data_IF_031390224394
#
_entry.id   IF_031390224394
#
_cell.length_a   1.000
_cell.length_b   1.000
_cell.length_c   1.000
_cell.angle_alpha   90.00
_cell.angle_beta   90.00
_cell.angle_gamma   90.00
#
_symmetry.space_group_name_H-M   'P 1'
#
loop_
_entity.id
_entity.type
_entity.pdbx_description
1 polymer ?
#
# COMPACT_ATOMS: atom_id res chain seq x y z
N UNK A 1 0.77 -22.75 2.46
CA UNK A 1 1.22 -21.55 2.03
C UNK A 1 2.85 -22.39 1.22
N UNK A 2 3.77 -21.17 1.14
CA UNK A 2 4.95 -21.60 0.18
C UNK A 2 5.64 -21.88 1.05
N UNK A 3 5.50 -21.23 2.38
CA UNK A 3 6.76 -21.54 3.61
C UNK A 3 6.47 -23.15 4.06
N UNK A 4 5.08 -23.47 4.12
CA UNK A 4 4.67 -25.10 3.99
C UNK A 4 5.15 -26.00 3.09
N UNK A 5 5.54 -25.33 2.33
CA UNK A 5 5.49 -26.03 1.08
C UNK A 5 7.19 -26.04 0.79
N UNK A 6 7.82 -25.37 1.69
CA UNK A 6 9.29 -25.36 1.85
C UNK A 6 10.54 -24.66 1.14
N UNK A 7 9.54 -23.26 0.63
CA UNK A 7 10.11 -22.38 0.49
C UNK A 7 10.90 -22.04 1.49
N UNK A 8 12.30 -21.36 1.08
CA UNK A 8 13.52 -20.85 2.17
C UNK A 8 13.05 -19.64 2.36
N UNK A 9 13.09 -18.96 1.64
CA UNK A 9 13.05 -17.46 1.37
C UNK A 9 11.69 -16.71 0.24
N UNK A 10 11.07 -16.07 1.04
CA UNK A 10 9.84 -15.60 0.11
C UNK A 10 10.02 -13.52 -0.03
N UNK A 11 9.89 -13.13 -1.02
CA UNK A 11 10.10 -11.84 -1.77
C UNK A 11 9.13 -11.48 -2.40
N UNK A 12 8.46 -10.85 -2.35
CA UNK A 12 7.29 -10.23 -2.61
C UNK A 12 7.38 -8.86 -3.19
N UNK A 13 7.22 -8.50 -4.41
CA UNK A 13 7.17 -7.33 -5.02
C UNK A 13 5.92 -6.91 -6.08
N UNK A 14 5.23 -5.92 -5.21
CA UNK A 14 3.60 -5.70 -5.44
C UNK A 14 3.35 -4.46 -6.55
N UNK A 15 3.07 -4.67 -7.44
CA UNK A 15 2.82 -3.75 -9.06
C UNK A 15 2.60 -2.64 -8.86
N UNK A 16 1.99 -1.87 -7.91
CA UNK A 16 0.81 -0.81 -7.44
C UNK A 16 1.69 -0.36 -5.78
N UNK A 17 1.10 1.14 -5.77
CA UNK A 17 1.51 1.63 -4.46
C UNK A 17 0.79 0.97 -3.51
N UNK A 18 1.09 1.53 -2.06
CA UNK A 18 0.24 0.80 -1.22
C UNK A 18 -1.34 0.79 -0.83
N UNK A 19 -2.40 0.30 -0.57
CA UNK A 19 -3.47 0.69 -0.81
C UNK A 19 -3.95 1.37 0.54
N UNK A 20 -4.02 3.26 0.70
CA UNK A 20 -4.33 3.74 1.81
C UNK A 20 -5.51 3.80 2.12
N UNK A 21 -6.32 4.09 1.07
CA UNK A 21 -7.35 4.83 1.18
C UNK A 21 -8.50 3.77 0.40
N UNK A 22 -10.05 3.11 0.84
CA UNK A 22 -10.69 2.88 0.02
C UNK A 22 -11.23 3.73 -1.11
N UNK A 23 -12.06 2.71 -2.26
CA UNK A 23 -12.31 3.00 -3.23
C UNK A 23 -13.61 3.32 -2.83
N UNK A 24 -14.11 4.57 -3.21
CA UNK A 24 -15.68 4.81 -2.86
C UNK A 24 -16.68 4.64 -4.02
N UNK A 25 -16.37 4.34 -5.28
CA UNK A 25 -16.81 3.66 -6.67
C UNK A 25 -17.11 2.19 -6.91
N UNK A 26 -15.62 1.65 -6.70
CA UNK A 26 -15.25 0.16 -7.17
C UNK A 26 -15.16 -0.66 -5.69
N UNK A 27 -15.51 -1.73 -5.76
CA UNK A 27 -15.80 -2.93 -4.33
C UNK A 27 -14.45 -3.84 -4.75
N UNK A 28 -13.30 -3.51 -5.54
CA UNK A 28 -12.30 -4.35 -6.03
C UNK A 28 -11.45 -4.40 -4.54
N UNK A 29 -11.26 -3.89 -3.85
CA UNK A 29 -10.13 -4.10 -2.58
C UNK A 29 -11.40 -5.48 -1.76
N UNK A 30 -12.29 -5.51 -1.91
CA UNK A 30 -13.44 -5.96 -0.95
C UNK A 30 -13.36 -5.50 0.47
N UNK A 31 -12.51 -4.01 0.64
CA UNK A 31 -12.48 -3.59 1.71
C UNK A 31 -14.05 -2.53 2.46
N UNK A 32 -14.62 -2.31 3.30
CA UNK A 32 -15.62 -1.77 3.24
C UNK A 32 -15.18 -0.31 4.71
N UNK A 33 -14.15 -1.25 4.89
CA UNK A 33 -13.63 -0.10 6.20
C UNK A 33 -11.79 -0.01 6.17
N UNK A 34 -11.67 1.02 6.06
CA UNK A 34 -10.29 1.70 5.86
C UNK A 34 -9.23 0.25 7.16
N UNK A 35 -9.98 -0.19 7.78
CA UNK A 35 -9.01 -1.13 9.19
C UNK A 35 -8.93 -2.02 8.10
N UNK A 36 -9.71 -1.96 7.25
CA UNK A 36 -9.35 -3.92 6.81
C UNK A 36 -8.17 -3.44 5.68
N UNK A 37 -7.82 -2.26 5.84
CA UNK A 37 -6.19 -2.22 4.50
C UNK A 37 -4.89 -2.62 5.17
N UNK A 38 -4.43 -3.41 4.83
CA UNK A 38 -2.92 -3.87 5.07
C UNK A 38 -2.21 -2.52 5.67
N UNK A 39 -2.14 -1.30 4.48
CA UNK A 39 -1.24 -0.17 5.28
C UNK A 39 -1.88 0.20 6.56
N UNK A 40 -3.38 0.26 6.51
CA UNK A 40 -3.52 1.61 7.45
C UNK A 40 -3.56 0.30 9.09
N UNK A 41 -3.52 -0.85 9.07
CA UNK A 41 -3.65 -1.80 10.02
C UNK A 41 -1.93 -1.44 10.33
N UNK A 42 -1.26 -1.43 9.42
CA UNK A 42 0.22 -1.23 10.02
C UNK A 42 0.61 0.15 10.22
N UNK A 43 -0.28 1.00 9.66
CA UNK A 43 -0.02 2.57 10.22
C UNK A 43 -0.66 2.59 12.32
N UNK A 44 -2.12 1.62 12.13
CA UNK A 44 -2.60 1.36 13.45
C UNK A 44 -1.80 1.11 14.42
N UNK A 45 -0.70 0.17 14.04
CA UNK A 45 0.08 -0.62 15.03
C UNK A 45 1.29 0.56 14.80
N UNK A 46 1.79 1.14 14.64
CA UNK A 46 3.02 1.87 14.92
C UNK A 46 2.94 2.86 15.30
N UNK A 47 1.71 3.62 15.42
CA UNK A 47 1.36 5.14 16.22
C UNK A 47 0.24 5.17 17.08
N UNK A 48 -0.17 3.81 17.37
CA UNK A 48 -1.33 3.27 18.26
C UNK A 48 -2.95 3.69 18.04
N UNK A 49 -2.86 4.42 17.03
CA UNK A 49 -4.32 4.43 16.00
C UNK A 49 -4.12 4.95 14.51
N UNK A 50 -5.16 5.29 14.42
CA UNK A 50 -5.12 5.54 12.90
C UNK A 50 -4.95 6.62 12.50
N UNK A 51 -4.04 7.25 12.65
CA UNK A 51 -3.59 8.70 12.72
C UNK A 51 -2.40 9.06 11.41
N UNK A 52 -2.21 10.15 10.95
CA UNK A 52 -1.43 10.75 10.12
C UNK A 52 -0.99 10.21 9.28
N UNK A 53 -2.06 9.73 8.53
CA UNK A 53 -2.33 9.07 6.95
C UNK A 53 -1.38 9.55 5.83
N UNK A 54 -0.97 10.71 5.79
CA UNK A 54 -0.23 11.71 4.31
C UNK A 54 0.67 11.38 5.08
N UNK A 55 1.40 11.35 6.74
CA UNK A 55 3.24 11.03 6.15
C UNK A 55 3.58 9.72 5.84
N UNK A 56 2.70 8.72 5.63
CA UNK A 56 2.77 7.62 5.21
C UNK A 56 3.10 7.61 3.27
N UNK A 57 2.57 8.95 2.39
CA UNK A 57 2.04 8.94 1.10
C UNK A 57 4.17 8.96 0.76
N UNK A 58 4.45 9.57 0.93
CA UNK A 58 6.19 9.56 0.44
C UNK A 58 6.90 8.23 0.42
N UNK A 59 7.13 7.72 -0.68
CA UNK A 59 7.74 6.48 -0.82
C UNK A 59 9.01 6.36 0.17
N UNK A 60 9.71 8.10 -0.01
CA UNK A 60 10.97 8.08 0.36
C UNK A 60 11.42 8.47 2.20
N UNK A 61 9.78 8.53 2.65
CA UNK A 61 10.09 8.72 3.89
C UNK A 61 10.27 8.00 5.08
N UNK A 62 10.69 8.03 6.01
CA UNK A 62 11.02 6.56 6.90
C UNK A 62 9.68 5.97 7.52
N UNK A 63 8.89 7.19 7.34
CA UNK A 63 7.18 6.22 8.04
C UNK A 63 7.05 5.21 6.76
N UNK A 64 7.19 5.97 5.33
CA UNK A 64 6.27 5.14 4.79
C UNK A 64 7.29 3.27 4.76
N UNK A 65 8.83 3.98 4.81
CA UNK A 65 9.71 2.81 5.17
C UNK A 65 9.23 1.52 6.45
N UNK A 66 8.59 2.55 7.20
CA UNK A 66 8.14 1.76 8.64
C UNK A 66 7.20 0.71 8.63
N UNK A 67 6.35 1.45 7.83
CA UNK A 67 4.96 0.53 7.40
C UNK A 67 5.23 -0.64 6.59
N UNK A 68 5.93 -0.02 5.50
CA UNK A 68 6.19 -1.34 4.19
C UNK A 68 7.04 -2.58 4.67
N UNK A 69 8.12 -2.25 6.30
CA UNK A 69 8.69 -3.57 6.83
C UNK A 69 7.24 -4.05 7.95
N UNK A 70 6.26 -3.68 8.52
CA UNK A 70 5.33 -3.89 9.45
C UNK A 70 4.50 -4.86 8.56
N UNK A 71 3.76 -4.30 7.16
CA UNK A 71 3.38 -5.37 6.46
C UNK A 71 4.01 -6.41 6.04
N UNK A 72 5.46 -6.25 5.62
CA UNK A 72 6.34 -7.65 5.00
C UNK A 72 6.56 -8.31 6.58
N UNK A 73 6.45 -8.20 7.92
CA UNK A 73 6.37 -9.06 8.90
C UNK A 73 5.38 -9.68 9.30
N UNK A 74 3.40 -8.88 9.28
CA UNK A 74 2.84 -9.43 9.12
C UNK A 74 2.49 -10.62 7.96
N UNK A 75 2.69 -10.77 6.86
CA UNK A 75 2.50 -11.57 5.95
C UNK A 75 3.61 -12.47 6.16
N UNK A 76 4.62 -12.41 6.84
CA UNK A 76 5.79 -13.21 6.97
C UNK A 76 6.86 -13.40 5.67
N UNK A 77 6.74 -12.30 5.04
CA UNK A 77 7.86 -11.93 3.80
C UNK A 77 9.05 -11.68 4.17
N UNK A 78 10.06 -12.29 3.59
CA UNK A 78 11.54 -11.90 3.80
C UNK A 78 12.02 -10.28 2.93
N UNK A 79 11.37 -9.97 2.42
CA UNK A 79 11.26 -8.87 2.02
C UNK A 79 10.09 -8.71 0.96
N UNK A 80 9.61 -7.54 0.82
CA UNK A 80 8.45 -6.82 0.57
C UNK A 80 8.62 -5.13 -0.31
N UNK A 81 8.54 -5.28 -1.18
CA UNK A 81 8.52 -3.61 -2.15
C UNK A 81 7.43 -3.85 -2.90
N UNK A 82 6.73 -2.09 -2.67
CA UNK A 82 5.73 -1.59 -3.86
C UNK A 82 6.12 -1.01 -4.53
N UNK A 83 5.60 -0.68 -5.63
CA UNK A 83 5.78 -0.02 -6.98
C UNK A 83 5.51 1.70 -6.33
N UNK A 84 6.45 2.67 -7.06
CA UNK A 84 6.04 4.30 -6.45
C UNK A 84 4.93 4.68 -7.55
N UNK A 85 4.24 5.70 -7.09
CA UNK A 85 2.81 5.82 -7.55
C UNK A 85 2.89 6.39 -9.09
N UNK A 86 4.34 7.24 -8.81
CA UNK A 86 5.06 8.11 -9.85
C UNK A 86 5.33 7.19 -10.97
N UNK A 87 6.43 6.44 -10.54
CA UNK A 87 6.42 5.34 -11.42
C UNK A 87 5.61 4.62 -12.46
N UNK A 88 4.52 4.12 -11.30
CA UNK A 88 3.60 4.06 -12.24
C UNK A 88 2.42 4.49 -13.00
N UNK A 89 2.67 5.57 -13.00
CA UNK A 89 2.08 6.73 -13.63
C UNK A 89 2.44 6.84 -15.30
N UNK A 90 4.09 6.67 -15.25
CA UNK A 90 4.54 6.93 -15.99
C UNK A 90 5.06 5.40 -17.09
N UNK A 91 4.81 4.77 -16.30
CA UNK A 91 4.47 3.19 -16.94
C UNK A 91 3.61 2.82 -17.40
N UNK A 92 1.99 3.55 -17.44
CA UNK A 92 1.08 3.91 -17.80
C UNK A 92 0.86 4.93 -19.18
N UNK A 93 1.81 5.95 -19.68
CA UNK A 93 1.87 7.02 -20.39
C UNK A 93 0.73 7.78 -20.57
N UNK A 94 -0.30 7.42 -19.36
CA UNK A 94 -1.24 8.45 -19.50
C UNK A 94 -0.91 10.13 -18.32
N UNK A 95 -1.50 11.26 -18.58
CA UNK A 95 -1.24 12.54 -17.75
C UNK A 95 -2.01 11.99 -16.38
N UNK A 96 -1.49 12.61 -15.58
CA UNK A 96 -1.86 11.85 -13.72
C UNK A 96 -3.79 12.58 -14.24
N UNK A 97 -3.62 13.61 -14.60
CA UNK A 97 -4.86 14.33 -14.66
C UNK A 97 -6.23 13.44 -15.04
N UNK A 98 -5.67 12.02 -15.71
CA UNK A 98 -6.72 11.23 -16.70
C UNK A 98 -6.51 9.98 -15.71
N UNK A 99 -6.37 10.18 -14.89
CA UNK A 99 -5.85 8.66 -13.57
C UNK A 99 -6.48 8.98 -12.61
N UNK A 100 -7.13 8.16 -12.11
CA UNK A 100 -7.91 8.07 -10.89
C UNK A 100 -7.10 6.95 -9.98
N UNK A 101 -6.09 8.39 -9.02
CA UNK A 101 -5.30 7.68 -7.48
C UNK A 101 -5.52 7.88 -6.70
N UNK A 102 -7.13 8.00 -5.99
CA UNK A 102 -7.23 8.36 -4.53
C UNK A 102 -7.14 7.09 -3.69
N UNK A 103 -7.14 5.72 -4.46
CA UNK A 103 -6.82 4.61 -3.48
C UNK A 103 -5.31 4.93 -2.78
N UNK A 104 -4.40 5.58 -3.65
CA UNK A 104 -2.83 5.64 -3.22
C UNK A 104 -2.97 6.74 -2.78
N UNK A 105 -3.53 7.75 -3.00
CA UNK A 105 -2.86 8.99 -1.98
C UNK A 105 -4.26 9.80 -1.73
N UNK A 106 -5.09 9.67 -1.81
CA UNK A 106 -6.44 9.89 -0.75
C UNK A 106 -6.90 11.36 -2.05
N UNK A 107 -6.70 11.68 -3.09
CA UNK A 107 -6.99 12.72 -4.16
C UNK A 107 -8.44 12.24 -4.83
N UNK A 108 -8.92 13.13 -5.32
CA UNK A 108 -9.88 13.05 -5.99
C UNK A 108 -10.00 13.71 -7.06
N UNK A 109 -10.53 12.78 -8.39
CA UNK A 109 -10.63 13.60 -9.49
C UNK A 109 -11.58 13.65 -9.82
N UNK A 110 -13.03 13.99 -8.81
CA UNK A 110 -14.53 13.28 -9.22
C UNK A 110 -14.63 14.34 -8.72
#
# INVERSE_FOLDING_TARGET
DLREAGAAELHMRIACPPLLYPCPFLNFSQSRSTMELAARKAIAKLEGEEKNIEDYLDPDSEKHELMVKEIASTLGMDSLMFQRLDDLIKAIGLPREKLCTHCWDGSSSF
#
